data_IF_604719357892
#
_entry.id   IF_604719357892
#
_cell.length_a   1.000
_cell.length_b   1.000
_cell.length_c   1.000
_cell.angle_alpha   90.00
_cell.angle_beta   90.00
_cell.angle_gamma   90.00
#
_symmetry.space_group_name_H-M   'P 1'
#
loop_
_entity.id
_entity.type
_entity.pdbx_description
1 polymer ?
#
# COMPACT_ATOMS: atom_id res chain seq x y z
N UNK A 1 0.28 -10.78 11.30
CA UNK A 1 1.29 -9.84 10.62
C UNK A 1 -0.08 -8.79 9.44
N UNK A 2 -0.46 -7.40 9.69
CA UNK A 2 -1.34 -6.79 8.80
C UNK A 2 -0.55 -6.56 8.02
N UNK A 3 -1.23 -6.49 6.46
CA UNK A 3 -0.16 -5.34 5.64
C UNK A 3 -1.04 -4.25 5.18
N UNK A 4 -0.56 -3.52 5.24
CA UNK A 4 -0.51 -1.55 5.06
C UNK A 4 -0.44 -1.20 3.53
N UNK A 5 -1.11 -0.62 3.05
CA UNK A 5 -1.01 0.62 2.21
C UNK A 5 0.04 1.50 2.60
N UNK A 6 1.27 2.29 2.45
CA UNK A 6 1.95 3.30 2.18
C UNK A 6 1.54 4.37 1.49
N UNK A 7 2.09 5.71 1.53
CA UNK A 7 1.81 6.79 0.98
C UNK A 7 3.14 7.21 1.38
N UNK A 8 4.22 7.73 0.49
CA UNK A 8 5.34 8.63 0.79
C UNK A 8 4.77 10.61 1.13
N UNK A 9 5.39 11.16 1.86
CA UNK A 9 4.93 12.48 1.93
C UNK A 9 5.13 12.88 1.15
N UNK A 10 5.54 12.77 -0.27
CA UNK A 10 5.85 13.69 -1.52
C UNK A 10 4.70 13.44 -2.20
N UNK A 11 4.25 12.25 -2.24
CA UNK A 11 3.24 11.89 -3.16
C UNK A 11 2.09 12.13 -2.43
N UNK A 12 1.76 11.91 -1.04
CA UNK A 12 0.81 12.65 -0.15
C UNK A 12 0.82 14.45 -1.00
N UNK A 13 1.55 15.23 -0.81
CA UNK A 13 1.61 16.54 -1.41
C UNK A 13 1.38 16.98 -2.58
N UNK A 14 1.92 15.96 -3.70
CA UNK A 14 1.47 15.60 -5.13
C UNK A 14 -0.10 15.75 -5.32
N UNK A 15 -0.58 15.38 -4.68
CA UNK A 15 -2.00 14.70 -4.73
C UNK A 15 -2.91 15.84 -4.01
N UNK A 16 -2.20 17.04 -3.32
CA UNK A 16 -2.49 18.52 -3.06
C UNK A 16 -3.67 17.74 -1.66
N UNK A 17 -3.39 17.31 -0.87
CA UNK A 17 -3.99 17.17 0.43
C UNK A 17 -3.62 17.92 1.15
N UNK A 18 -4.27 18.22 2.25
CA UNK A 18 -4.21 19.08 3.27
C UNK A 18 -3.37 18.37 4.24
N UNK A 19 -2.52 19.02 5.28
CA UNK A 19 -2.13 18.16 6.46
C UNK A 19 -3.19 18.03 7.51
N UNK A 20 -4.15 18.66 7.38
CA UNK A 20 -4.96 18.36 8.29
C UNK A 20 -6.29 17.20 7.93
N UNK A 21 -6.02 16.57 7.09
CA UNK A 21 -7.07 15.65 6.42
C UNK A 21 -6.03 14.47 6.99
N UNK A 22 -4.59 14.45 7.54
CA UNK A 22 -4.00 13.38 8.07
C UNK A 22 -4.45 12.86 9.64
N UNK A 23 -5.39 11.80 9.66
CA UNK A 23 -5.79 11.74 10.93
C UNK A 23 -4.52 11.02 11.76
N UNK A 24 -3.93 11.71 13.28
CA UNK A 24 -2.94 11.53 13.97
C UNK A 24 -3.21 9.58 14.37
N UNK A 25 -2.14 8.90 14.45
CA UNK A 25 -2.20 8.02 14.62
C UNK A 25 -1.18 7.68 15.77
N UNK A 26 -1.45 6.66 16.60
CA UNK A 26 -0.19 6.07 17.44
C UNK A 26 -0.07 4.81 17.15
N UNK A 27 -0.29 4.12 16.01
CA UNK A 27 0.05 3.09 15.23
C UNK A 27 2.23 2.54 14.68
N UNK A 28 2.73 2.39 15.28
CA UNK A 28 4.11 1.63 14.59
C UNK A 28 4.12 0.85 13.80
N UNK A 29 4.21 1.22 12.34
CA UNK A 29 4.79 -0.11 11.72
C UNK A 29 6.20 -0.51 11.94
N UNK A 30 6.07 -1.82 11.55
CA UNK A 30 7.61 -2.98 11.96
C UNK A 30 7.71 -3.40 10.16
N UNK A 31 8.92 -3.23 9.54
CA UNK A 31 9.25 -3.90 8.91
C UNK A 31 9.54 -5.32 9.21
N UNK A 32 9.79 -6.25 7.99
CA UNK A 32 10.18 -7.45 8.07
C UNK A 32 11.20 -7.83 9.26
N UNK A 33 12.27 -6.59 9.09
CA UNK A 33 13.85 -6.45 9.53
C UNK A 33 13.46 -6.45 10.78
N UNK A 34 12.46 -6.29 12.07
CA UNK A 34 12.10 -5.50 12.72
C UNK A 34 12.21 -3.79 13.29
N UNK A 35 12.85 -3.22 12.25
CA UNK A 35 12.61 -1.84 12.13
C UNK A 35 11.66 -0.76 12.24
N UNK A 36 11.29 -0.35 13.41
CA UNK A 36 10.40 0.54 13.44
C UNK A 36 10.28 2.10 12.81
N UNK A 37 9.00 2.21 11.90
CA UNK A 37 8.65 2.85 10.73
C UNK A 37 8.28 3.76 11.44
N UNK A 38 8.25 5.17 11.46
CA UNK A 38 7.64 6.75 11.85
C UNK A 38 6.70 6.80 10.90
N UNK A 39 5.60 7.03 11.16
CA UNK A 39 4.30 7.40 10.93
C UNK A 39 3.98 8.81 11.12
N UNK A 40 3.19 9.47 9.75
CA UNK A 40 3.25 10.98 10.71
C UNK A 40 1.70 11.07 10.39
N UNK A 41 0.74 10.19 9.87
CA UNK A 41 -0.62 10.20 10.13
C UNK A 41 -1.20 8.60 9.39
N UNK A 42 -2.56 8.89 8.98
CA UNK A 42 -3.41 7.71 8.08
C UNK A 42 -4.64 8.85 7.59
N UNK A 43 -4.56 8.44 5.92
CA UNK A 43 -5.67 8.91 5.42
C UNK A 43 -6.52 7.89 4.70
N UNK A 44 -7.44 8.23 4.38
CA UNK A 44 -8.71 7.24 3.24
C UNK A 44 -8.69 7.86 1.85
N UNK A 45 -7.97 7.13 0.75
CA UNK A 45 -7.77 7.70 -0.39
C UNK A 45 -8.80 6.78 -0.98
N UNK A 46 -10.00 7.30 -2.04
CA UNK A 46 -10.65 6.70 -3.34
C UNK A 46 -9.42 6.40 -4.25
N UNK A 47 -8.92 5.07 -4.81
CA UNK A 47 -8.52 4.84 -5.80
C UNK A 47 -9.00 3.96 -6.70
N UNK A 48 -8.66 4.53 -7.85
CA UNK A 48 -9.47 3.64 -8.89
C UNK A 48 -8.06 3.05 -9.80
N UNK A 49 -8.40 1.96 -10.47
CA UNK A 49 -7.80 1.49 -11.49
C UNK A 49 -8.59 -0.08 -12.31
N UNK A 50 -8.45 0.06 -13.55
CA UNK A 50 -8.84 -0.06 -14.58
C UNK A 50 -10.74 -0.08 -14.59
N UNK A 51 -10.88 0.74 -14.11
CA UNK A 51 -12.61 1.08 -14.06
C UNK A 51 -12.89 0.40 -12.35
N UNK A 52 -12.09 -0.61 -11.76
CA UNK A 52 -12.03 -0.90 -10.57
C UNK A 52 -12.15 0.36 -9.21
N UNK A 53 -12.63 0.73 -8.78
CA UNK A 53 -13.04 1.88 -7.39
C UNK A 53 -12.38 1.13 -6.38
N UNK A 54 -12.07 1.66 -4.91
CA UNK A 54 -11.82 1.20 -3.88
C UNK A 54 -11.51 2.60 -2.92
N UNK A 55 -12.22 2.56 -1.81
CA UNK A 55 -11.50 3.63 -0.54
C UNK A 55 -10.58 2.55 0.17
N UNK A 56 -9.46 3.24 0.42
CA UNK A 56 -8.01 2.43 0.71
C UNK A 56 -7.55 3.54 1.87
N UNK A 57 -7.31 2.63 3.16
CA UNK A 57 -6.08 3.55 4.13
C UNK A 57 -5.06 3.40 3.72
N UNK A 58 -4.52 4.80 3.70
CA UNK A 58 -3.07 4.61 3.43
C UNK A 58 -2.40 5.16 4.94
N UNK A 59 -0.99 4.82 5.43
CA UNK A 59 -0.40 5.29 6.12
C UNK A 59 1.04 6.51 5.72
N UNK A 60 0.71 7.72 6.09
CA UNK A 60 1.94 8.49 5.62
C UNK A 60 3.26 8.62 5.87
N UNK A 61 4.42 8.17 5.40
CA UNK A 61 5.76 8.31 5.70
C UNK A 61 6.35 9.68 5.68
N UNK A 62 7.30 9.58 6.39
CA UNK A 62 8.01 11.79 6.73
C UNK A 62 9.56 10.82 6.00
N UNK A 63 9.66 9.70 5.36
CA UNK A 63 10.69 9.07 4.67
C UNK A 63 11.39 9.54 3.44
N UNK A 64 12.47 10.34 2.97
CA UNK A 64 12.81 10.50 1.94
C UNK A 64 13.09 9.65 1.04
N UNK A 65 13.36 8.73 1.37
CA UNK A 65 13.67 6.99 0.76
C UNK A 65 12.59 5.96 0.72
N UNK A 66 11.28 6.30 1.28
CA UNK A 66 10.05 5.21 1.35
C UNK A 66 9.53 6.02 0.00
N UNK A 67 9.40 4.43 -0.84
CA UNK A 67 7.94 4.71 -2.18
C UNK A 67 6.72 4.74 -1.17
N UNK A 68 5.70 5.02 -1.95
CA UNK A 68 4.50 5.15 -1.93
C UNK A 68 3.87 3.28 -2.66
N UNK A 69 3.16 2.95 -1.61
CA UNK A 69 3.07 1.58 -2.06
C UNK A 69 1.62 0.81 -2.04
N UNK A 70 1.08 0.29 -2.74
CA UNK A 70 -0.40 -0.46 -2.65
C UNK A 70 0.13 -1.91 -2.25
N UNK A 71 -0.81 -2.19 -1.06
CA UNK A 71 -0.35 -3.17 -0.02
C UNK A 71 -1.22 -4.55 -1.19
N UNK A 72 -0.90 -5.70 -0.88
CA UNK A 72 -1.39 -6.34 -1.83
C UNK A 72 -2.96 -6.80 -1.44
N UNK A 73 -3.79 -6.80 -0.55
CA UNK A 73 -4.76 -6.67 -0.23
C UNK A 73 -5.95 -5.44 -1.18
N UNK A 74 -5.39 -4.22 -1.13
CA UNK A 74 -6.08 -3.72 -1.76
C UNK A 74 -5.54 -3.48 -3.88
N UNK A 75 -4.16 -4.19 -3.85
CA UNK A 75 -4.04 -4.48 -5.07
C UNK A 75 -5.02 -5.33 -5.79
N UNK A 76 -5.43 -6.40 -4.71
CA UNK A 76 -6.28 -7.43 -4.91
C UNK A 76 -7.97 -7.05 -5.81
N UNK A 77 -7.51 -6.43 -4.81
CA UNK A 77 -9.47 -5.50 -4.45
C UNK A 77 -9.71 -4.71 -6.06
N UNK A 78 -8.67 -4.05 -5.96
CA UNK A 78 -8.53 -2.98 -7.43
C UNK A 78 -8.12 -4.06 -8.77
N UNK A 79 -8.17 -5.16 -8.78
CA UNK A 79 -7.35 -5.97 -10.11
C UNK A 79 -6.71 -5.85 -10.26
N UNK A 80 -5.76 -5.37 -10.05
CA UNK A 80 -4.38 -5.15 -10.45
C UNK A 80 -3.57 -6.74 -10.78
N UNK A 81 -3.76 -7.48 -10.07
CA UNK A 81 -3.25 -8.43 -9.65
C UNK A 81 -4.48 -9.92 -10.08
N UNK A 82 -4.73 -10.73 -11.00
CA UNK A 82 -5.22 -11.37 -11.93
C UNK A 82 -4.82 -12.65 -11.26
N UNK A 83 -5.41 -13.22 -9.95
CA UNK A 83 -5.21 -14.63 -9.64
C UNK A 83 -5.66 -15.90 -10.64
N UNK A 84 -6.05 -15.67 -11.99
CA UNK A 84 -6.37 -16.68 -12.84
C UNK A 84 -5.15 -16.68 -14.01
N UNK A 85 -4.38 -15.71 -14.03
CA UNK A 85 -2.89 -15.47 -14.84
C UNK A 85 -1.84 -16.08 -14.37
N UNK A 86 -1.73 -16.10 -12.72
CA UNK A 86 -0.75 -16.33 -11.69
C UNK A 86 -0.88 -18.03 -11.48
N UNK A 87 -1.77 -18.43 -11.39
CA UNK A 87 -1.49 -20.68 -10.95
C UNK A 87 -0.81 -21.15 -12.86
N UNK A 88 -1.07 -20.52 -13.60
CA UNK A 88 -0.54 -21.57 -14.79
C UNK A 88 1.22 -21.33 -14.81
N UNK A 89 1.92 -21.54 -13.82
CA UNK A 89 3.78 -20.77 -14.04
C UNK A 89 4.48 -22.24 -12.61
N UNK A 90 3.83 -22.84 -12.19
CA UNK A 90 3.99 -23.68 -10.87
C UNK A 90 4.14 -25.23 -10.84
N UNK A 91 3.61 -25.82 -11.96
CA UNK A 91 3.36 -27.13 -12.00
C UNK A 91 4.48 -27.90 -13.11
N UNK A 92 5.07 -27.23 -13.74
CA UNK A 92 6.34 -27.61 -15.08
C UNK A 92 7.82 -27.51 -14.94
N UNK A 93 8.36 -28.67 -13.36
CA UNK A 93 9.64 -28.67 -13.48
C UNK A 93 10.45 -29.48 -12.82
N UNK A 94 9.45 -30.57 -12.37
CA UNK A 94 10.09 -31.82 -11.62
C UNK A 94 9.69 -33.28 -12.31
N UNK A 95 10.05 -33.10 -13.39
CA UNK A 95 10.43 -34.72 -14.32
C UNK A 95 10.86 -34.16 -15.48
N UNK A 96 12.25 -34.70 -15.40
CA UNK A 96 13.41 -35.16 -16.13
C UNK A 96 14.72 -35.64 -15.11
#
# INVERSE_FOLDING_TARGET
MFQVNILDYTDFKQLEISDNELTKTATILSSYTGHKIEVCGKISLNCSFNGHNGKFLFYVLKSKNASSILGLQAASELKVINPEKTQKKICENDRH
#
